data_IF_819913390295
#
_entry.id   IF_819913390295
#
_cell.length_a   1.000
_cell.length_b   1.000
_cell.length_c   1.000
_cell.angle_alpha   90.00
_cell.angle_beta   90.00
_cell.angle_gamma   90.00
#
_symmetry.space_group_name_H-M   'P 1'
#
loop_
_entity.id
_entity.type
_entity.pdbx_description
1 polymer ?
#
# COMPACT_ATOMS: atom_id res chain seq x y z
N UNK A 1 -17.12 -32.36 4.25
CA UNK A 1 -15.73 -31.78 3.01
C UNK A 1 -15.98 -30.55 2.30
N UNK A 2 -15.47 -29.56 2.47
CA UNK A 2 -15.60 -27.66 1.80
C UNK A 2 -15.31 -28.52 0.32
N UNK A 3 -15.68 -28.37 -0.47
CA UNK A 3 -15.39 -28.10 -2.09
C UNK A 3 -14.61 -27.15 -2.56
N UNK A 4 -13.87 -27.26 -3.68
CA UNK A 4 -12.93 -26.36 -3.90
C UNK A 4 -13.17 -24.81 -4.46
N UNK A 5 -12.26 -23.55 -3.79
CA UNK A 5 -12.71 -22.83 -4.67
C UNK A 5 -11.34 -22.75 -6.01
N UNK A 6 -12.19 -22.45 -6.62
CA UNK A 6 -11.74 -21.92 -8.10
C UNK A 6 -10.64 -20.73 -8.11
N UNK A 7 -9.50 -20.87 -8.08
CA UNK A 7 -8.82 -19.50 -8.56
C UNK A 7 -8.60 -19.62 -10.01
N UNK A 8 -9.53 -18.58 -10.28
CA UNK A 8 -9.51 -17.70 -11.89
C UNK A 8 -7.99 -17.14 -11.74
N UNK A 9 -6.90 -17.30 -11.68
CA UNK A 9 -5.63 -16.61 -11.72
C UNK A 9 -5.78 -16.20 -13.56
N UNK A 10 -6.37 -15.54 -14.07
CA UNK A 10 -6.13 -14.88 -15.58
C UNK A 10 -5.23 -14.14 -15.73
N UNK A 11 -4.09 -14.25 -16.42
CA UNK A 11 -2.74 -13.60 -16.52
C UNK A 11 -3.19 -11.96 -17.41
N UNK A 12 -3.10 -11.16 -16.45
CA UNK A 12 -3.53 -9.54 -16.83
C UNK A 12 -2.18 -8.83 -16.15
N UNK A 13 -0.75 -9.68 -15.84
CA UNK A 13 0.37 -9.12 -15.11
C UNK A 13 0.66 -7.97 -15.90
N UNK A 14 1.17 -7.86 -17.02
CA UNK A 14 1.86 -6.92 -17.98
C UNK A 14 1.43 -6.15 -18.51
N UNK A 15 0.14 -5.73 -19.02
CA UNK A 15 -0.74 -4.30 -19.65
C UNK A 15 -1.18 -3.65 -18.29
N UNK A 16 -1.54 -4.33 -17.23
CA UNK A 16 -1.92 -3.83 -16.29
C UNK A 16 -0.75 -2.87 -15.41
N UNK A 17 0.17 -3.22 -15.61
CA UNK A 17 1.65 -2.80 -14.84
C UNK A 17 1.89 -1.40 -15.48
N UNK A 18 1.43 -0.94 -17.29
CA UNK A 18 1.50 -0.03 -17.63
C UNK A 18 0.61 1.15 -17.31
N UNK A 19 -0.46 0.89 -17.03
CA UNK A 19 -1.86 1.63 -16.57
C UNK A 19 -1.68 1.82 -15.21
N UNK A 20 -1.02 1.09 -14.18
CA UNK A 20 -1.28 1.64 -13.00
C UNK A 20 0.35 3.11 -12.79
N UNK A 21 0.73 2.25 -13.53
CA UNK A 21 2.46 3.38 -13.60
C UNK A 21 1.90 4.84 -13.57
N UNK A 22 1.02 5.10 -15.20
CA UNK A 22 0.68 6.13 -15.68
C UNK A 22 -0.14 6.78 -14.54
N UNK A 23 -1.58 5.81 -14.10
CA UNK A 23 -2.03 6.16 -13.11
C UNK A 23 -1.38 6.92 -11.45
N UNK A 24 -0.46 6.38 -11.47
CA UNK A 24 0.22 6.56 -10.68
C UNK A 24 1.30 8.32 -10.48
N UNK A 25 1.67 8.26 -11.56
CA UNK A 25 2.18 9.75 -11.91
C UNK A 25 1.01 11.28 -12.14
N UNK A 26 0.05 10.42 -12.81
CA UNK A 26 -1.32 11.26 -13.08
C UNK A 26 -2.59 11.70 -11.87
N UNK A 27 -2.92 10.91 -11.49
CA UNK A 27 -4.38 10.81 -10.93
C UNK A 27 -3.61 11.22 -9.25
N UNK A 28 -4.54 11.83 -8.59
CA UNK A 28 -4.46 12.40 -7.07
C UNK A 28 -4.34 10.53 -6.30
N UNK A 29 -3.40 10.36 -5.74
CA UNK A 29 -3.38 9.03 -4.55
C UNK A 29 -3.60 9.60 -3.20
N UNK A 30 -4.22 9.03 -2.29
CA UNK A 30 -4.38 9.33 -0.52
C UNK A 30 -3.90 8.01 -0.38
N UNK A 31 -2.92 8.46 0.37
CA UNK A 31 -2.50 7.34 0.78
C UNK A 31 -2.50 7.46 2.46
N UNK A 32 -2.74 6.12 3.48
CA UNK A 32 -3.47 6.03 4.33
C UNK A 32 -2.12 5.54 4.86
N UNK A 33 -1.83 5.82 6.22
CA UNK A 33 -1.17 5.70 7.14
C UNK A 33 -1.39 4.11 8.08
N UNK A 34 -0.37 3.24 7.98
CA UNK A 34 -0.67 1.80 8.47
C UNK A 34 0.29 2.12 9.71
N UNK A 35 0.04 0.91 10.56
CA UNK A 35 0.52 0.58 12.07
C UNK A 35 1.67 -0.28 11.54
N UNK A 36 2.10 -0.50 10.17
CA UNK A 36 3.50 -1.76 9.84
C UNK A 36 4.20 -0.69 9.53
N UNK A 37 5.40 -1.11 10.10
CA UNK A 37 6.41 -0.37 10.06
C UNK A 37 7.25 -0.65 8.39
N UNK A 38 7.07 -1.86 7.95
CA UNK A 38 7.41 -2.28 6.92
C UNK A 38 7.14 -1.41 5.82
N UNK A 39 5.46 -1.74 5.63
CA UNK A 39 5.00 -1.03 4.94
C UNK A 39 3.92 0.57 5.79
N UNK A 40 4.35 1.11 5.80
CA UNK A 40 3.34 2.43 6.97
C UNK A 40 2.38 3.47 5.79
N UNK A 41 2.59 3.11 4.58
CA UNK A 41 1.37 3.60 3.60
C UNK A 41 0.65 2.34 3.17
N UNK A 42 -0.36 2.65 2.45
CA UNK A 42 -1.63 2.05 1.91
C UNK A 42 -2.53 2.61 0.96
N UNK A 43 -2.15 2.57 -0.42
CA UNK A 43 -3.20 3.12 -1.32
C UNK A 43 -4.45 2.73 -1.73
N UNK A 44 -5.49 2.87 -2.74
CA UNK A 44 -5.82 1.98 -3.33
C UNK A 44 -6.14 3.31 -4.87
N UNK A 45 -5.83 2.51 -5.91
CA UNK A 45 -5.91 3.26 -7.35
C UNK A 45 -6.54 1.70 -8.18
N UNK A 46 -6.92 2.84 -8.92
CA UNK A 46 -7.97 1.82 -10.09
C UNK A 46 -8.28 0.41 -9.35
N UNK A 47 -9.14 -0.08 -8.01
CA UNK A 47 -9.13 -0.93 -7.53
C UNK A 47 -8.14 -2.20 -6.86
N UNK A 48 -7.02 -1.56 -7.41
CA UNK A 48 -5.66 -1.91 -6.99
C UNK A 48 -5.26 -1.60 -5.96
N UNK A 49 -4.54 -2.12 -4.53
CA UNK A 49 -4.14 -2.28 -3.68
C UNK A 49 -2.53 -1.73 -3.95
N UNK A 50 -2.14 -0.55 -2.92
CA UNK A 50 -0.84 -0.59 -3.44
C UNK A 50 0.11 -0.02 -1.78
N UNK A 51 0.96 -0.54 -1.61
CA UNK A 51 1.78 -0.38 -0.36
C UNK A 51 2.73 0.21 -0.33
N UNK A 52 3.59 1.48 0.31
CA UNK A 52 4.48 1.49 0.08
C UNK A 52 5.55 0.91 1.00
N UNK A 53 6.64 0.26 0.83
CA UNK A 53 7.90 -0.62 1.44
C UNK A 53 8.93 0.28 1.81
N UNK A 54 9.14 0.33 3.12
CA UNK A 54 10.27 1.25 3.46
C UNK A 54 11.63 0.26 3.09
N UNK A 55 12.81 1.68 2.70
CA UNK A 55 13.99 1.04 2.52
C UNK A 55 15.19 1.27 3.39
N UNK A 56 15.62 1.03 4.07
CA UNK A 56 16.56 0.72 4.99
C UNK A 56 17.72 1.29 4.88
N UNK A 57 17.74 1.06 3.45
CA UNK A 57 19.27 1.24 3.06
C UNK A 57 19.98 2.87 2.04
N UNK A 58 21.04 3.22 2.29
CA UNK A 58 20.74 4.76 1.92
C UNK A 58 21.20 4.98 0.44
N UNK A 59 21.77 3.94 -0.07
CA UNK A 59 21.89 4.17 -1.61
C UNK A 59 20.36 3.66 -2.29
N UNK A 60 19.84 3.16 -1.55
CA UNK A 60 18.33 2.69 -2.41
C UNK A 60 17.45 4.22 -1.76
N UNK A 61 16.73 4.19 -2.95
CA UNK A 61 15.41 5.04 -2.90
C UNK A 61 14.36 4.99 -1.83
N UNK A 62 13.97 5.70 -0.99
CA UNK A 62 13.37 5.86 0.61
C UNK A 62 12.26 4.78 1.17
N UNK A 63 11.64 4.87 -0.48
CA UNK A 63 10.64 3.92 -0.41
C UNK A 63 10.21 3.52 -1.64
N UNK A 64 9.29 1.96 -1.79
CA UNK A 64 9.31 1.21 -2.95
C UNK A 64 7.81 0.89 -2.99
N UNK A 65 7.41 1.25 -3.87
CA UNK A 65 5.81 1.31 -3.92
C UNK A 65 5.33 -0.20 -4.72
N UNK A 66 4.86 -0.78 -4.09
CA UNK A 66 4.60 -2.34 -4.33
C UNK A 66 2.98 -2.96 -4.42
N UNK A 67 2.60 -3.33 -5.50
CA UNK A 67 1.31 -3.76 -5.93
C UNK A 67 1.15 -5.62 -5.35
N UNK A 68 0.41 -6.03 -4.39
CA UNK A 68 0.32 -7.51 -3.96
C UNK A 68 2.12 -7.85 -3.65
N UNK A 69 2.61 -8.32 -4.18
CA UNK A 69 3.84 -9.09 -4.22
C UNK A 69 5.04 -8.19 -5.08
N UNK A 70 4.46 -7.29 -5.91
CA UNK A 70 5.28 -6.77 -6.81
C UNK A 70 5.90 -5.34 -7.13
N UNK A 71 7.05 -5.15 -6.99
CA UNK A 71 7.44 -4.03 -7.00
C UNK A 71 7.11 -3.02 -8.07
N UNK A 72 6.58 -2.03 -8.14
CA UNK A 72 5.69 -1.24 -9.22
C UNK A 72 7.17 -0.08 -9.55
N UNK A 73 7.34 0.69 -8.25
CA UNK A 73 8.02 1.84 -8.79
C UNK A 73 9.32 1.99 -7.57
N UNK A 74 10.47 2.46 -7.41
CA UNK A 74 11.00 2.95 -6.46
C UNK A 74 11.02 4.73 -5.99
N UNK A 75 10.52 4.96 -5.36
CA UNK A 75 10.66 6.59 -5.05
C UNK A 75 11.62 7.15 -3.70
N UNK A 76 12.15 8.55 -3.93
CA UNK A 76 12.67 9.06 -2.67
C UNK A 76 11.83 9.95 -1.84
N UNK A 77 10.39 10.06 -1.96
CA UNK A 77 9.55 10.61 -1.49
C UNK A 77 7.93 10.68 -1.99
N UNK A 78 6.97 11.49 -1.10
CA UNK A 78 5.79 11.20 -1.28
C UNK A 78 5.89 12.52 -2.98
N UNK A 79 5.15 12.57 -4.00
CA UNK A 79 5.12 13.85 -5.68
C UNK A 79 3.81 14.29 -4.91
N UNK A 80 4.20 15.51 -5.52
CA UNK A 80 2.75 16.70 -5.28
C UNK A 80 1.20 16.58 -5.49
N UNK A 81 1.12 15.61 -6.47
CA UNK A 81 -0.17 15.03 -6.44
C UNK A 81 -0.39 13.60 -5.38
N UNK A 82 0.42 13.79 -4.32
CA UNK A 82 0.52 12.25 -3.66
C UNK A 82 -0.17 13.26 -1.77
N UNK A 83 -1.57 12.49 -1.62
CA UNK A 83 -1.89 13.14 -0.51
C UNK A 83 -1.82 11.76 0.70
N UNK A 84 -1.13 12.63 1.57
CA UNK A 84 -0.80 11.90 2.94
C UNK A 84 -2.06 11.85 3.64
N UNK A 85 -2.60 11.04 3.62
CA UNK A 85 -3.48 10.79 4.72
C UNK A 85 -2.81 10.54 6.33
N UNK A 86 -4.02 11.13 6.98
CA UNK A 86 -3.93 11.23 8.72
C UNK A 86 -4.10 9.73 8.79
N UNK A 87 -3.42 9.11 9.72
CA UNK A 87 -3.71 8.08 10.89
C UNK A 87 -4.63 7.20 10.33
N UNK A 88 -5.43 6.16 9.64
CA UNK A 88 -6.02 5.31 9.74
C UNK A 88 -6.20 4.42 11.48
N UNK A 89 -6.64 5.36 12.04
CA UNK A 89 -6.88 5.06 13.67
C UNK A 89 -8.24 4.35 14.24
N UNK A 90 -8.37 3.28 12.77
CA UNK A 90 -9.33 2.19 13.26
C UNK A 90 -8.28 0.87 13.69
N UNK A 91 -6.85 0.62 13.67
CA UNK A 91 -6.58 -0.21 13.80
C UNK A 91 -6.25 -0.53 15.72
N UNK A 92 -7.62 -0.95 16.44
CA UNK A 92 -7.25 -1.39 17.54
C UNK A 92 -6.27 -0.57 18.87
N UNK A 93 -7.03 0.52 19.15
CA UNK A 93 -6.37 0.93 20.78
C UNK A 93 -6.90 -0.18 21.11
N UNK A 94 -5.42 -1.13 22.24
CA UNK A 94 -6.17 -2.45 22.88
C UNK A 94 -7.23 -1.52 24.25
N UNK A 95 -8.24 -1.44 24.12
CA UNK A 95 -9.39 -0.94 25.26
C UNK A 95 -8.27 -1.42 26.39
N UNK A 96 -7.53 -0.61 26.96
CA UNK A 96 -7.23 -0.97 28.43
C UNK A 96 -7.94 -0.25 29.34
N UNK A 97 -8.90 -1.31 29.79
CA UNK A 97 -9.94 -1.51 30.99
C UNK A 97 -8.97 -1.36 31.85
N UNK A 98 -8.24 0.08 32.44
CA UNK A 98 -7.99 -0.24 34.05
C UNK A 98 -9.12 -0.32 34.91
N UNK A 99 -9.39 -1.76 35.51
CA UNK A 99 -10.31 -1.96 36.39
C UNK A 99 -9.72 -1.12 37.56
N UNK A 100 -10.51 0.12 38.13
CA UNK A 100 -10.38 0.92 39.21
C UNK A 100 -10.27 -0.47 40.45
N UNK A 101 -9.47 -0.02 41.09
CA UNK A 101 -9.29 -0.34 42.94
C UNK A 101 -8.58 0.66 43.81
#
# INVERSE_FOLDING_TARGET
MYAGARFFVRTLATAVKEGILEALLKEPIFWKRTNDVEFPYRATLQGETLRMRINDYPDRSAYTVMRGDREIMDINGFRDNWQRGEFDEQVQTPSMNRPGT
#
